data_IF_310487439409
#
_entry.id   IF_310487439409
#
_cell.length_a   1.000
_cell.length_b   1.000
_cell.length_c   1.000
_cell.angle_alpha   90.00
_cell.angle_beta   90.00
_cell.angle_gamma   90.00
#
_symmetry.space_group_name_H-M   'P 1'
#
loop_
_entity.id
_entity.type
_entity.pdbx_description
1 polymer ?
#
# COMPACT_ATOMS: atom_id res chain seq x y z
N UNK A 1 -15.12 48.12 2.12
CA UNK A 1 -14.08 47.59 2.45
C UNK A 1 -14.26 46.13 3.02
N UNK A 2 -13.27 45.28 2.10
CA UNK A 2 -13.12 43.87 3.15
C UNK A 2 -12.89 44.08 4.81
N UNK A 3 -13.76 43.85 4.90
CA UNK A 3 -13.45 43.41 6.76
C UNK A 3 -11.98 42.82 6.56
N UNK A 4 -10.90 43.19 7.49
CA UNK A 4 -9.76 42.31 7.94
C UNK A 4 -9.77 41.11 8.42
N UNK A 5 -11.03 40.85 9.01
CA UNK A 5 -10.99 39.23 9.44
C UNK A 5 -11.67 38.37 8.26
N UNK A 6 -12.14 39.10 6.97
CA UNK A 6 -12.60 38.14 6.23
C UNK A 6 -11.70 37.94 5.17
N UNK A 7 -10.58 39.16 4.79
CA UNK A 7 -9.11 39.24 4.56
C UNK A 7 -8.61 38.19 5.19
N UNK A 8 -8.41 37.83 6.35
CA UNK A 8 -7.27 37.17 7.22
C UNK A 8 -8.16 35.70 6.61
N UNK A 9 -9.03 35.26 7.02
CA UNK A 9 -9.70 34.01 6.71
C UNK A 9 -9.18 33.01 5.52
N UNK A 10 -9.15 34.48 3.68
CA UNK A 10 -8.87 34.19 2.96
C UNK A 10 -7.53 33.75 2.72
N UNK A 11 -6.55 34.83 3.46
CA UNK A 11 -5.31 34.15 3.34
C UNK A 11 -4.92 32.91 4.06
N UNK A 12 -5.52 33.06 5.34
CA UNK A 12 -5.19 31.72 5.61
C UNK A 12 -5.24 30.40 5.11
N UNK A 13 -6.49 30.22 4.32
CA UNK A 13 -7.23 29.59 3.63
C UNK A 13 -6.14 28.98 2.30
N UNK A 14 -6.03 29.90 1.89
CA UNK A 14 -4.55 30.38 0.71
C UNK A 14 -3.23 29.90 0.94
N UNK A 15 -2.68 30.19 2.01
CA UNK A 15 -1.49 29.22 2.63
C UNK A 15 -1.78 27.91 2.82
N UNK A 16 -2.67 27.49 3.70
CA UNK A 16 -3.32 26.26 4.08
C UNK A 16 -3.19 25.21 2.80
N UNK A 17 -3.92 25.65 1.67
CA UNK A 17 -3.97 25.30 0.75
C UNK A 17 -2.99 25.36 -0.22
N UNK A 18 -1.98 25.97 -0.27
CA UNK A 18 -1.19 26.02 -0.68
C UNK A 18 0.21 24.98 -0.07
N UNK A 19 0.28 25.60 1.08
CA UNK A 19 1.01 23.71 1.92
C UNK A 19 0.84 22.93 1.34
N UNK A 20 -0.77 22.49 0.98
CA UNK A 20 -1.12 21.14 0.94
C UNK A 20 -0.93 20.86 -0.39
N UNK A 21 -0.42 21.74 -0.90
CA UNK A 21 0.06 21.06 -2.73
C UNK A 21 1.70 20.87 -2.85
N UNK A 22 1.95 22.05 -2.19
CA UNK A 22 3.40 22.01 -1.91
C UNK A 22 4.23 20.39 -1.35
N UNK A 23 3.62 19.85 -0.42
CA UNK A 23 3.09 18.72 0.24
C UNK A 23 2.92 17.31 -0.88
N UNK A 24 1.70 17.67 -1.63
CA UNK A 24 1.49 16.77 -2.07
C UNK A 24 2.30 16.71 -3.82
N UNK A 25 3.36 18.35 -4.19
CA UNK A 25 4.26 17.62 -5.25
C UNK A 25 5.46 17.06 -4.64
N UNK A 26 5.42 17.29 -3.52
CA UNK A 26 6.93 16.73 -2.39
C UNK A 26 6.81 15.22 -2.49
N UNK A 27 5.51 14.60 -2.24
CA UNK A 27 5.54 13.10 -2.56
C UNK A 27 5.39 12.64 -3.19
N UNK A 28 4.68 13.13 -4.20
CA UNK A 28 4.86 13.07 -6.31
C UNK A 28 6.43 12.77 -6.48
N UNK A 29 7.14 13.86 -5.99
CA UNK A 29 8.50 13.92 -6.42
C UNK A 29 9.44 12.74 -5.44
N UNK A 30 9.30 12.60 -4.47
CA UNK A 30 9.47 11.31 -3.49
C UNK A 30 9.07 10.07 -4.13
N UNK A 31 8.33 9.78 -5.21
CA UNK A 31 8.19 8.53 -5.59
C UNK A 31 7.23 7.99 -4.67
N UNK A 32 6.10 8.53 -3.84
CA UNK A 32 5.44 7.98 -3.08
C UNK A 32 4.37 6.82 -3.73
N UNK A 33 4.03 7.21 -5.53
CA UNK A 33 3.49 6.70 -6.47
C UNK A 33 3.83 5.96 -7.09
N UNK A 34 4.94 5.40 -7.27
CA UNK A 34 5.81 4.74 -7.92
C UNK A 34 5.26 2.88 -7.65
N UNK A 35 4.85 3.07 -6.41
CA UNK A 35 4.03 1.65 -6.15
C UNK A 35 2.98 1.32 -7.12
N UNK A 36 2.75 1.95 -7.80
CA UNK A 36 1.51 1.53 -8.35
C UNK A 36 1.29 0.43 -9.68
N UNK A 37 3.18 0.72 -9.93
CA UNK A 37 3.22 -0.71 -11.13
C UNK A 37 3.55 -1.79 -10.29
N UNK A 38 3.36 -2.12 -9.20
CA UNK A 38 3.75 -3.22 -8.55
C UNK A 38 2.52 -3.68 -8.19
N UNK A 39 1.26 -2.91 -7.84
CA UNK A 39 -0.12 -3.31 -7.67
C UNK A 39 -0.67 -4.15 -9.04
N UNK A 40 -0.46 -3.55 -10.40
CA UNK A 40 -1.02 -4.07 -11.32
C UNK A 40 -0.17 -5.04 -12.39
N UNK A 41 0.88 -4.92 -11.79
CA UNK A 41 2.10 -6.15 -12.31
C UNK A 41 1.88 -7.24 -11.66
N UNK A 42 1.87 -6.81 -10.16
CA UNK A 42 2.03 -8.43 -9.33
C UNK A 42 0.81 -8.79 -8.94
N UNK A 43 -0.55 -8.35 -10.01
CA UNK A 43 -1.81 -8.90 -10.15
C UNK A 43 -1.78 -10.03 -11.34
N UNK A 44 -1.26 -9.73 -12.20
CA UNK A 44 -1.44 -10.37 -13.79
C UNK A 44 -0.31 -11.19 -13.59
N UNK A 45 0.97 -10.84 -13.31
CA UNK A 45 2.13 -12.13 -13.39
C UNK A 45 2.55 -12.49 -12.35
N UNK A 46 2.16 -13.39 -11.72
CA UNK A 46 2.96 -14.16 -10.49
C UNK A 46 4.44 -14.61 -11.17
N UNK A 47 5.48 -13.79 -10.59
CA UNK A 47 6.92 -14.28 -10.89
C UNK A 47 7.52 -15.98 -10.74
N UNK A 48 8.43 -16.19 -11.25
CA UNK A 48 8.33 -18.05 -10.76
C UNK A 48 9.00 -17.94 -9.33
N UNK A 49 9.12 -16.91 -8.86
CA UNK A 49 9.42 -16.87 -6.61
C UNK A 49 8.01 -17.24 -6.54
N UNK A 50 7.09 -16.48 -7.34
CA UNK A 50 5.55 -16.92 -6.36
C UNK A 50 5.02 -17.77 -6.25
N UNK A 51 5.29 -18.32 -7.44
CA UNK A 51 4.88 -19.50 -7.57
C UNK A 51 5.48 -20.82 -6.69
N UNK A 52 6.76 -20.64 -6.68
CA UNK A 52 7.60 -21.38 -5.70
C UNK A 52 7.17 -21.26 -4.52
N UNK A 53 6.90 -19.57 -3.64
CA UNK A 53 6.61 -19.93 -2.16
C UNK A 53 4.88 -20.22 -2.60
N UNK A 54 4.18 -20.22 -3.42
CA UNK A 54 2.88 -20.64 -3.30
C UNK A 54 2.80 -22.36 -3.44
N UNK A 55 3.87 -23.13 -3.86
CA UNK A 55 4.14 -24.76 -3.57
C UNK A 55 4.63 -25.09 -2.28
N UNK A 56 5.78 -24.22 -1.47
CA UNK A 56 6.18 -24.59 -0.60
C UNK A 56 4.72 -24.27 0.75
N UNK A 57 3.72 -23.32 0.14
CA UNK A 57 2.73 -23.04 1.43
C UNK A 57 1.94 -24.18 1.31
N UNK A 58 1.11 -24.83 0.18
CA UNK A 58 0.94 -25.91 0.06
C UNK A 58 1.01 -27.71 0.40
N UNK A 59 2.46 -27.65 0.10
CA UNK A 59 3.10 -28.62 0.61
C UNK A 59 3.38 -28.32 2.62
N UNK A 60 3.49 -27.48 2.84
CA UNK A 60 3.37 -27.12 4.40
C UNK A 60 2.09 -27.40 5.03
N UNK A 61 1.09 -27.20 4.57
CA UNK A 61 -0.50 -27.32 4.92
C UNK A 61 -0.51 -29.17 4.69
N UNK A 62 -0.38 -29.58 3.88
CA UNK A 62 0.19 -31.14 3.64
C UNK A 62 0.68 -32.11 4.71
N UNK A 63 1.40 -31.32 4.75
CA UNK A 63 2.16 -31.78 6.11
C UNK A 63 2.00 -31.54 7.33
N UNK A 64 1.56 -30.50 7.46
CA UNK A 64 0.50 -30.51 8.88
C UNK A 64 -0.22 -31.29 8.80
N UNK A 65 -1.26 -31.36 8.14
CA UNK A 65 -2.63 -32.42 8.00
C UNK A 65 -2.37 -33.44 7.96
N UNK A 66 -0.97 -34.21 7.39
CA UNK A 66 -0.65 -35.45 7.59
C UNK A 66 -0.41 -35.86 8.99
N UNK A 67 0.54 -35.11 9.66
CA UNK A 67 1.03 -35.16 11.06
C UNK A 67 -0.01 -35.13 11.70
N UNK A 68 -1.02 -34.19 11.99
CA UNK A 68 -2.32 -33.99 12.60
C UNK A 68 -3.10 -35.15 12.24
N UNK A 69 -3.25 -35.96 11.50
CA UNK A 69 -3.89 -37.73 11.10
C UNK A 69 -3.43 -38.73 11.90
N UNK A 70 -2.02 -38.63 11.69
CA UNK A 70 -0.82 -39.82 12.31
C UNK A 70 -0.92 -39.38 14.37
N UNK A 71 -1.13 -38.35 14.42
CA UNK A 71 -1.56 -38.39 15.83
C UNK A 71 -2.73 -38.73 16.69
N UNK A 72 -3.57 -38.51 15.51
CA UNK A 72 -5.15 -39.24 15.86
C UNK A 72 -5.22 -40.32 15.97
N UNK A 73 -3.89 -41.39 15.16
CA UNK A 73 -4.40 -43.01 14.83
C UNK A 73 -3.44 -43.18 15.99
N UNK A 74 -2.98 -42.77 16.50
CA UNK A 74 -2.45 -43.42 17.57
C UNK A 74 -2.34 -43.17 18.91
#
# INVERSE_FOLDING_TARGET
>A
MIDDTLFFMLMVGLAVSGLMLLLFIWAAKSGQFDDSSKVTQGLLFDSEDDLNDAVKKENSIKEAKSQANKKRKE
#
